data_IF_848814258219
#
_entry.id   IF_848814258219
#
_cell.length_a   1.000
_cell.length_b   1.000
_cell.length_c   1.000
_cell.angle_alpha   90.00
_cell.angle_beta   90.00
_cell.angle_gamma   90.00
#
_symmetry.space_group_name_H-M   'P 1'
#
loop_
_entity.id
_entity.type
_entity.pdbx_description
1 polymer ?
#
# COMPACT_ATOMS: atom_id res chain seq x y z
N UNK A 1 5.44 3.77 2.67
CA UNK A 1 4.42 4.47 1.83
C UNK A 1 3.88 5.94 2.75
N UNK A 2 3.86 7.12 2.48
CA UNK A 2 3.31 7.89 2.64
C UNK A 2 1.74 8.01 3.65
N UNK A 3 1.32 8.84 5.03
CA UNK A 3 0.17 8.48 5.21
C UNK A 3 -0.62 9.18 3.92
N UNK A 4 -2.14 9.01 3.57
CA UNK A 4 -2.66 9.08 2.45
C UNK A 4 -2.66 8.04 1.09
N UNK A 5 -1.84 7.59 1.43
CA UNK A 5 -1.36 6.14 -0.41
C UNK A 5 -2.99 5.51 0.35
N UNK A 6 -2.86 4.44 -1.10
CA UNK A 6 -3.92 3.61 -1.18
C UNK A 6 -3.51 1.97 -1.08
N UNK A 7 -3.78 1.43 -0.26
CA UNK A 7 -3.12 -0.05 -0.35
C UNK A 7 -3.70 -0.93 -0.61
N UNK A 8 -3.97 -1.69 -1.52
CA UNK A 8 -4.97 -3.06 -1.60
C UNK A 8 -4.10 -4.20 -1.21
N UNK A 9 -4.61 -4.83 -0.45
CA UNK A 9 -4.04 -6.19 0.56
C UNK A 9 -4.80 -7.28 0.37
N UNK A 10 -4.39 -8.63 0.46
CA UNK A 10 -5.34 -9.41 0.37
C UNK A 10 -5.41 -10.40 1.84
N UNK A 11 -6.73 -10.76 2.50
CA UNK A 11 -6.91 -11.06 3.29
C UNK A 11 -7.69 -12.48 3.62
N UNK A 12 -7.40 -13.64 3.83
CA UNK A 12 -8.12 -14.47 3.84
C UNK A 12 -9.04 -14.72 2.44
N UNK A 13 -8.20 -14.68 1.48
CA UNK A 13 -8.61 -14.87 -0.09
C UNK A 13 -9.27 -13.73 -0.55
N UNK A 14 -9.80 -12.49 -0.08
CA UNK A 14 -10.59 -11.63 -0.13
C UNK A 14 -9.48 -10.58 -0.45
N UNK A 15 -9.90 -9.44 -1.10
CA UNK A 15 -9.20 -8.26 -1.50
C UNK A 15 -9.91 -7.20 -0.52
N UNK A 16 -8.93 -6.29 0.01
CA UNK A 16 -9.52 -4.71 0.74
C UNK A 16 -8.60 -3.81 0.15
N UNK A 17 -9.53 -2.17 0.07
CA UNK A 17 -8.21 -1.60 0.12
C UNK A 17 -8.47 -0.19 1.37
N UNK A 18 -7.48 -0.04 1.99
CA UNK A 18 -7.18 0.48 3.13
C UNK A 18 -6.41 1.72 2.76
N UNK A 19 -6.61 2.90 3.29
CA UNK A 19 -5.76 4.28 2.77
C UNK A 19 -4.54 4.22 4.34
N UNK A 20 -3.24 4.54 3.99
CA UNK A 20 -2.29 4.24 4.83
C UNK A 20 -2.43 5.73 5.60
N UNK A 21 -2.49 5.39 7.24
CA UNK A 21 -2.16 6.00 8.25
C UNK A 21 -4.01 6.49 8.33
N UNK A 22 -4.86 6.12 7.77
CA UNK A 22 -6.21 6.02 8.65
C UNK A 22 -6.90 4.64 8.89
N UNK A 23 -7.28 4.40 10.13
CA UNK A 23 -8.48 3.49 9.91
C UNK A 23 -9.30 2.92 9.05
N UNK A 24 -9.51 3.97 8.14
CA UNK A 24 -10.86 3.42 7.35
C UNK A 24 -10.29 3.09 6.04
N UNK A 25 -10.91 2.06 6.24
CA UNK A 25 -11.18 0.80 5.23
C UNK A 25 -11.68 1.69 3.90
N UNK A 26 -11.40 1.52 2.79
CA UNK A 26 -11.96 2.39 1.23
C UNK A 26 -12.87 1.08 0.89
N UNK A 27 -14.36 1.00 1.24
CA UNK A 27 -15.03 0.45 0.01
C UNK A 27 -15.54 -1.10 0.71
N UNK A 28 -16.07 -1.91 -0.12
CA UNK A 28 -16.57 -2.85 -0.18
C UNK A 28 -15.02 -4.20 0.14
N UNK A 29 -15.29 -5.34 0.19
CA UNK A 29 -14.33 -6.88 0.40
C UNK A 29 -14.69 -7.08 -0.98
N UNK A 30 -13.25 -7.11 -1.97
CA UNK A 30 -13.42 -7.96 -3.70
C UNK A 30 -12.79 -9.22 -3.63
N UNK A 31 -13.27 -10.24 -4.18
CA UNK A 31 -12.81 -11.43 -4.72
C UNK A 31 -12.01 -11.57 -5.35
N UNK A 32 -12.13 -10.50 -6.58
CA UNK A 32 -11.37 -10.59 -7.96
C UNK A 32 -10.41 -9.19 -7.24
N UNK A 33 -8.78 -9.37 -7.67
CA UNK A 33 -7.66 -8.87 -7.60
C UNK A 33 -7.76 -7.78 -8.36
N UNK A 34 -7.97 -7.71 -10.21
CA UNK A 34 -8.24 -6.58 -10.70
C UNK A 34 -9.20 -5.66 -10.57
N UNK A 35 -10.68 -6.37 -9.60
CA UNK A 35 -11.88 -4.98 -9.02
C UNK A 35 -10.82 -4.23 -8.15
N UNK A 36 -10.07 -4.81 -7.45
CA UNK A 36 -9.86 -4.30 -6.08
C UNK A 36 -8.91 -3.36 -6.03
N UNK A 37 -8.19 -3.96 -7.74
CA UNK A 37 -7.03 -2.60 -8.04
C UNK A 37 -7.32 -1.77 -8.83
N UNK A 38 -8.76 -2.08 -9.66
CA UNK A 38 -9.12 -0.71 -10.33
C UNK A 38 -9.98 -0.05 -9.51
N UNK A 39 -10.68 -0.55 -8.41
CA UNK A 39 -11.30 0.41 -7.17
C UNK A 39 -9.69 1.53 -6.32
N UNK A 40 -9.07 0.67 -6.19
CA UNK A 40 -8.05 1.38 -5.17
C UNK A 40 -7.25 2.25 -6.06
N UNK A 41 -6.93 2.21 -7.60
CA UNK A 41 -6.40 3.18 -8.11
C UNK A 41 -7.15 4.00 -8.56
N UNK A 42 -8.40 3.88 -8.77
CA UNK A 42 -9.18 4.92 -9.33
C UNK A 42 -9.52 5.91 -7.77
N UNK A 43 -9.41 5.31 -6.53
CA UNK A 43 -9.43 6.38 -4.92
C UNK A 43 -8.46 7.20 -5.34
N UNK A 44 -7.12 6.37 -5.52
CA UNK A 44 -5.57 7.17 -5.31
C UNK A 44 -5.65 8.28 -6.32
N UNK A 45 -6.01 7.83 -7.84
CA UNK A 45 -5.93 9.11 -8.55
C UNK A 45 -6.93 10.20 -8.13
N UNK A 46 -8.05 9.84 -7.28
CA UNK A 46 -9.23 11.40 -6.89
C UNK A 46 -8.63 12.04 -5.86
N UNK A 47 -7.64 10.43 -4.96
CA UNK A 47 -6.75 11.51 -3.74
C UNK A 47 -5.08 12.31 -4.41
N UNK A 48 -4.90 11.70 -5.23
CA UNK A 48 -3.67 12.66 -5.96
C UNK A 48 -2.50 11.59 -5.06
N UNK A 49 -3.19 10.69 -4.52
CA UNK A 49 -1.31 9.57 -3.89
C UNK A 49 -1.48 8.22 -4.76
N UNK A 50 -0.38 7.91 -4.15
CA UNK A 50 0.25 6.65 -4.60
C UNK A 50 -0.49 5.29 -4.35
N UNK A 51 -0.21 4.37 -5.18
CA UNK A 51 -1.57 2.95 -5.08
C UNK A 51 -0.66 2.27 -4.79
N UNK A 52 -0.44 1.46 -4.01
CA UNK A 52 0.38 -0.04 -3.89
C UNK A 52 -0.67 -1.16 -3.40
N UNK A 53 -0.13 -2.21 -4.23
CA UNK A 53 -0.62 -3.78 -4.44
C UNK A 53 0.18 -4.95 -3.73
N UNK A 54 -0.37 -5.05 -2.52
CA UNK A 54 -0.16 -6.44 -1.28
C UNK A 54 -0.46 -7.67 -1.62
N UNK A 55 0.16 -8.71 -2.38
CA UNK A 55 -0.57 -9.74 -1.71
C UNK A 55 -0.82 -10.41 -0.75
N UNK A 56 -0.52 -10.11 0.66
CA UNK A 56 -0.05 -10.65 1.85
C UNK A 56 -0.37 -9.53 3.01
N UNK A 57 -0.54 -9.93 3.98
CA UNK A 57 -1.04 -9.16 5.30
C UNK A 57 0.33 -9.01 5.51
N UNK A 58 1.54 -8.95 5.19
CA UNK A 58 3.01 -8.49 5.86
C UNK A 58 3.21 -6.75 6.21
N UNK A 59 3.90 -6.72 6.92
CA UNK A 59 4.04 -4.97 6.99
C UNK A 59 4.80 -5.08 5.93
N UNK A 60 4.35 -4.31 5.33
CA UNK A 60 4.46 -3.40 4.10
C UNK A 60 5.77 -2.56 4.64
N UNK A 61 6.92 -3.34 3.65
CA UNK A 61 8.56 -2.96 4.33
C UNK A 61 8.80 -1.68 3.45
N UNK A 62 7.71 -0.42 4.47
CA UNK A 62 8.50 0.73 4.27
C UNK A 62 10.02 0.59 5.37
N UNK A 63 10.63 -0.19 4.14
CA UNK A 63 11.83 -0.20 4.71
C UNK A 63 12.73 1.14 4.18
N UNK A 64 13.11 2.34 4.91
CA UNK A 64 13.10 3.33 4.52
C UNK A 64 14.78 3.16 3.55
N UNK A 65 14.59 3.81 2.57
CA UNK A 65 15.78 3.79 1.82
C UNK A 65 16.58 4.87 2.05
N UNK A 66 16.34 5.47 3.05
CA UNK A 66 17.73 6.57 4.09
C UNK A 66 18.29 5.09 4.90
N UNK A 67 19.55 4.77 4.47
CA UNK A 67 20.55 5.77 4.23
C UNK A 67 21.62 4.66 3.46
N UNK A 68 22.38 5.33 2.08
CA UNK A 68 23.30 4.97 1.69
C UNK A 68 24.22 6.22 1.77
N UNK A 69 24.84 6.49 3.32
CA UNK A 69 26.24 7.53 3.54
C UNK A 69 27.37 6.50 3.05
N UNK A 70 28.10 7.00 1.88
CA UNK A 70 28.99 6.42 1.35
C UNK A 70 30.36 6.89 2.29
N UNK A 71 30.14 6.80 3.38
CA UNK A 71 31.60 7.32 4.06
C UNK A 71 32.29 6.00 5.34
N UNK A 72 31.65 4.65 5.00
CA UNK A 72 32.11 3.93 5.92
C UNK A 72 33.07 2.82 5.67
N UNK A 73 34.09 3.42 4.69
CA UNK A 73 35.58 2.32 3.92
C UNK A 73 36.41 3.32 4.50
N UNK A 74 36.28 3.04 5.95
CA UNK A 74 37.64 2.98 6.33
C UNK A 74 37.62 1.79 8.02
N UNK A 75 38.46 1.20 7.94
CA UNK A 75 38.87 0.16 9.12
C UNK A 75 40.14 -0.99 8.33
#
# INVERSE_FOLDING_TARGET
>A
MAAGDIETYRRNGIWFNRIEGESTTLGMSFESREDAVKVGRSAAAARQVDHSVSADEGPSADTSMYERHPRELIA
#
